data_IF_480442809860
#
_entry.id   IF_480442809860
#
_cell.length_a   1.000
_cell.length_b   1.000
_cell.length_c   1.000
_cell.angle_alpha   90.00
_cell.angle_beta   90.00
_cell.angle_gamma   90.00
#
_symmetry.space_group_name_H-M   'P 1'
#
loop_
_entity.id
_entity.type
_entity.pdbx_description
1 polymer ?
#
# COMPACT_ATOMS: atom_id res chain seq x y z
N UNK A 1 4.60 -4.83 3.52
CA UNK A 1 4.52 -5.14 5.44
C UNK A 1 5.60 -5.22 5.99
N UNK A 2 6.27 -4.12 6.68
CA UNK A 2 6.95 -4.30 7.51
C UNK A 2 7.52 -5.30 8.24
N UNK A 3 7.85 -6.25 8.09
CA UNK A 3 8.66 -7.36 9.32
C UNK A 3 10.06 -7.44 10.00
N UNK A 4 9.61 -7.32 11.53
CA UNK A 4 11.24 -6.94 12.56
C UNK A 4 11.46 -8.65 12.91
N UNK A 5 12.60 -9.57 12.62
CA UNK A 5 12.61 -10.70 12.67
C UNK A 5 11.91 -11.72 12.07
N UNK A 6 11.13 -11.63 10.81
CA UNK A 6 10.25 -12.25 10.08
C UNK A 6 8.85 -12.14 10.38
N UNK A 7 8.67 -11.20 11.60
CA UNK A 7 7.56 -11.14 12.23
C UNK A 7 6.65 -10.52 11.62
N UNK A 8 5.09 -10.01 11.12
CA UNK A 8 4.94 -8.26 10.86
C UNK A 8 4.67 -7.45 11.91
N UNK A 9 5.15 -6.53 11.94
CA UNK A 9 5.19 -5.28 13.35
C UNK A 9 3.14 -4.84 12.91
N UNK A 10 3.39 -4.85 14.14
CA UNK A 10 1.65 -4.50 14.90
C UNK A 10 1.55 -3.08 15.10
N UNK A 11 0.80 -2.36 15.06
CA UNK A 11 0.23 -0.94 15.39
C UNK A 11 -1.20 -1.37 15.73
N UNK A 12 -0.60 0.36 16.09
CA UNK A 12 -2.50 0.88 16.61
C UNK A 12 -2.58 1.96 15.72
N UNK A 13 -4.02 1.84 15.23
CA UNK A 13 -4.61 2.93 14.32
C UNK A 13 -4.83 4.30 14.78
N UNK A 14 -5.25 4.18 15.81
CA UNK A 14 -5.87 5.31 16.96
C UNK A 14 -4.60 5.95 17.64
N UNK A 15 -3.39 5.39 18.16
CA UNK A 15 -2.29 5.85 18.55
C UNK A 15 -1.77 6.98 17.73
N UNK A 16 -1.29 8.49 17.38
CA UNK A 16 -0.13 9.11 16.72
C UNK A 16 0.38 9.73 17.82
N UNK A 17 1.71 9.97 17.35
CA UNK A 17 2.35 9.02 16.16
C UNK A 17 2.27 7.51 16.83
N UNK A 18 2.27 7.37 15.20
CA UNK A 18 1.74 5.40 15.03
C UNK A 18 3.22 4.87 15.67
N UNK A 19 3.28 3.62 15.67
CA UNK A 19 4.76 3.03 16.02
C UNK A 19 5.17 2.31 14.80
N UNK A 20 5.38 2.53 13.78
CA UNK A 20 5.53 2.47 12.49
C UNK A 20 6.84 2.97 12.55
N UNK A 21 7.88 2.36 11.77
CA UNK A 21 9.23 3.25 11.52
C UNK A 21 9.42 4.21 10.27
N UNK A 22 10.19 4.66 10.29
CA UNK A 22 10.53 6.14 9.01
C UNK A 22 9.43 5.18 7.40
N UNK A 23 8.97 5.67 7.01
CA UNK A 23 8.29 4.85 5.22
C UNK A 23 7.44 3.98 5.45
N UNK A 24 6.93 3.54 6.82
CA UNK A 24 6.02 2.85 7.32
C UNK A 24 4.54 3.68 7.51
N UNK A 25 3.35 3.13 7.63
CA UNK A 25 2.25 3.91 7.62
C UNK A 25 1.21 2.72 8.48
N UNK A 26 0.38 2.97 9.38
CA UNK A 26 0.12 1.87 10.20
C UNK A 26 -1.62 2.07 9.21
N UNK A 27 -1.68 0.57 8.92
CA UNK A 27 -3.19 0.39 7.89
C UNK A 27 -3.68 -0.82 8.91
N UNK A 28 -4.88 -0.30 9.11
CA UNK A 28 -5.76 -1.32 10.04
C UNK A 28 -6.30 -1.83 9.75
N UNK A 29 -6.32 -3.27 9.48
CA UNK A 29 -6.50 -4.51 9.95
C UNK A 29 -7.87 -4.95 10.26
N UNK A 30 -8.63 -5.89 9.25
CA UNK A 30 -10.01 -6.63 9.45
C UNK A 30 -10.37 -7.69 10.77
N UNK A 31 -8.76 -7.56 11.38
CA UNK A 31 -8.70 -8.74 12.19
C UNK A 31 -7.54 -8.64 13.67
N UNK A 32 -7.82 -7.43 14.29
CA UNK A 32 -7.47 -7.52 15.34
C UNK A 32 -8.49 -6.61 16.38
N UNK A 33 -9.18 -7.78 17.56
CA UNK A 33 -10.20 -6.84 18.87
C UNK A 33 -8.85 -6.89 19.73
N UNK A 34 -8.63 -5.61 19.85
CA UNK A 34 -7.76 -5.16 20.60
C UNK A 34 -6.89 -3.67 20.64
N UNK A 35 -5.76 -3.32 21.48
CA UNK A 35 -5.26 -2.06 21.28
C UNK A 35 -4.26 -1.99 19.82
N UNK A 36 -4.17 -3.01 19.32
CA UNK A 36 -3.26 -2.90 17.77
C UNK A 36 -4.39 -3.64 17.20
N UNK A 37 -4.66 -3.11 16.24
CA UNK A 37 -5.96 -3.17 15.22
C UNK A 37 -5.19 -3.12 13.52
N UNK A 38 -3.61 -2.70 13.71
CA UNK A 38 -3.42 -2.49 12.17
C UNK A 38 -1.57 -3.43 11.90
N UNK A 39 -1.11 -3.39 11.06
CA UNK A 39 0.02 -3.56 10.86
C UNK A 39 0.70 -2.47 9.83
N UNK A 40 1.94 -2.44 9.76
CA UNK A 40 2.94 -1.18 9.75
C UNK A 40 3.11 -1.48 7.71
N UNK A 41 2.56 -0.86 6.85
CA UNK A 41 2.47 -1.27 5.83
C UNK A 41 3.61 0.06 5.27
N UNK A 42 4.53 -0.30 4.13
CA UNK A 42 5.11 1.05 2.91
C UNK A 42 4.17 2.19 2.76
N UNK A 43 4.39 3.47 3.02
CA UNK A 43 3.79 4.14 2.89
C UNK A 43 3.64 4.61 1.53
N UNK A 44 3.18 5.92 0.67
CA UNK A 44 3.27 6.24 -0.63
C UNK A 44 4.53 5.99 -1.28
N UNK A 45 5.47 6.80 -0.54
CA UNK A 45 7.17 7.41 -1.25
C UNK A 45 7.50 5.83 -1.37
N UNK A 46 7.59 4.98 -0.67
CA UNK A 46 7.95 3.40 -0.76
C UNK A 46 7.39 2.60 -1.52
N UNK A 47 5.93 2.48 -1.38
CA UNK A 47 4.84 1.54 -2.13
C UNK A 47 5.01 1.96 -3.66
N UNK A 48 5.46 3.12 -4.26
CA UNK A 48 5.55 3.29 -5.79
C UNK A 48 6.66 3.95 -6.15
N UNK A 49 7.69 3.24 -5.60
CA UNK A 49 8.98 3.03 -5.80
C UNK A 49 9.42 1.60 -5.75
N UNK A 50 8.98 0.88 -5.12
CA UNK A 50 8.56 -0.76 -5.05
C UNK A 50 8.88 -1.57 -6.57
N UNK A 51 9.49 -2.80 -6.64
CA UNK A 51 9.10 -3.33 -7.45
C UNK A 51 7.67 -3.42 -8.33
N UNK A 52 7.64 -3.69 -9.40
CA UNK A 52 6.45 -4.64 -9.89
C UNK A 52 6.69 -6.05 -10.20
N UNK A 53 6.03 -6.98 -9.38
CA UNK A 53 6.04 -8.18 -8.97
C UNK A 53 5.01 -9.27 -9.81
N UNK A 54 5.77 -8.92 -11.08
CA UNK A 54 4.65 -10.02 -12.34
C UNK A 54 5.21 -11.53 -11.91
N UNK A 55 3.95 -12.41 -12.50
CA UNK A 55 4.13 -13.72 -12.60
C UNK A 55 3.46 -14.19 -13.82
N UNK A 56 4.14 -14.42 -15.04
CA UNK A 56 3.75 -14.45 -16.09
C UNK A 56 3.53 -15.98 -16.25
N UNK A 57 4.12 -16.46 -15.92
CA UNK A 57 3.87 -18.18 -16.19
C UNK A 57 2.52 -18.62 -15.41
N UNK A 58 2.56 -18.66 -14.05
CA UNK A 58 1.35 -18.81 -12.73
C UNK A 58 0.82 -17.82 -12.04
N UNK A 59 0.33 -16.62 -12.41
CA UNK A 59 -0.26 -15.40 -12.13
C UNK A 59 -1.53 -15.77 -12.76
N UNK A 60 -2.67 -15.55 -11.72
CA UNK A 60 -4.02 -15.83 -12.03
C UNK A 60 -4.97 -14.48 -11.44
N UNK A 61 -4.74 -13.47 -11.05
CA UNK A 61 -5.05 -12.52 -10.24
C UNK A 61 -4.29 -10.67 -11.85
N UNK A 62 -5.16 -10.66 -12.30
CA UNK A 62 -5.28 -9.08 -12.52
C UNK A 62 -4.90 -8.11 -11.68
N UNK A 63 -3.64 -7.33 -11.42
CA UNK A 63 -3.91 -6.53 -10.61
C UNK A 63 -2.95 -5.18 -11.22
N UNK A 64 -2.45 -4.02 -10.83
CA UNK A 64 -2.02 -2.81 -11.38
C UNK A 64 -0.79 -2.52 -10.35
N UNK A 65 0.53 -1.89 -11.10
CA UNK A 65 1.55 -1.41 -10.37
C UNK A 65 2.34 -0.10 -11.10
N UNK A 66 2.73 0.62 -10.33
CA UNK A 66 3.28 1.71 -10.79
C UNK A 66 4.77 1.70 -11.06
N UNK A 67 5.35 1.54 -13.06
CA UNK A 67 6.28 1.77 -13.21
C UNK A 67 7.37 2.79 -13.65
N UNK A 68 6.82 4.15 -12.75
CA UNK A 68 7.79 5.02 -12.32
C UNK A 68 7.17 6.01 -13.19
N UNK A 69 5.82 5.49 -14.30
CA UNK A 69 5.59 7.13 -15.16
C UNK A 69 3.78 6.87 -15.04
N UNK A 70 3.68 5.91 -15.29
CA UNK A 70 2.24 5.10 -15.34
C UNK A 70 1.65 3.60 -14.32
N UNK A 71 0.34 3.52 -14.16
CA UNK A 71 -0.15 2.27 -13.59
C UNK A 71 0.20 1.17 -14.74
N UNK A 72 0.49 0.00 -14.86
CA UNK A 72 0.67 -0.73 -15.66
C UNK A 72 -0.35 -2.08 -15.27
N UNK A 73 -1.43 -2.58 -15.85
CA UNK A 73 -2.06 -4.23 -15.72
C UNK A 73 -0.36 -5.32 -15.91
N UNK A 74 -0.74 -6.30 -14.04
CA UNK A 74 0.21 -7.48 -14.32
C UNK A 74 -0.42 -8.86 -13.79
N UNK A 75 -0.14 -9.78 -13.98
CA UNK A 75 -0.32 -11.20 -13.48
C UNK A 75 0.18 -11.55 -12.13
N UNK A 76 -0.77 -11.49 -11.08
CA UNK A 76 -0.52 -11.66 -9.57
C UNK A 76 -0.66 -12.77 -8.77
N UNK A 77 0.18 -13.62 -8.33
CA UNK A 77 0.50 -15.42 -7.94
C UNK A 77 0.27 -14.73 -6.48
N UNK A 78 -0.35 -14.80 -5.37
CA UNK A 78 -0.27 -13.94 -4.38
C UNK A 78 0.71 -15.86 -3.69
N UNK A 79 0.71 -16.39 -4.24
CA UNK A 79 1.94 -17.26 -3.19
C UNK A 79 3.03 -17.11 -3.50
N UNK A 80 3.88 -16.16 -4.65
CA UNK A 80 4.67 -15.51 -5.05
C UNK A 80 5.20 -14.45 -4.13
N UNK A 81 6.48 -14.57 -4.10
CA UNK A 81 6.65 -12.87 -3.41
C UNK A 81 6.21 -11.92 -3.98
N UNK A 82 5.80 -10.82 -3.00
CA UNK A 82 5.19 -9.45 -3.46
C UNK A 82 5.78 -8.48 -3.01
N UNK A 83 5.41 -7.10 -3.72
CA UNK A 83 5.31 -6.04 -3.15
C UNK A 83 4.03 -4.94 -2.71
N UNK A 84 4.38 -4.40 -2.17
CA UNK A 84 2.87 -3.31 -1.66
C UNK A 84 2.94 -2.82 -2.77
N UNK A 85 3.50 -2.52 -4.29
CA UNK A 85 2.96 -2.20 -5.52
C UNK A 85 1.99 -3.36 -6.71
N UNK A 86 0.82 -2.99 -5.46
CA UNK A 86 -0.04 -4.23 -6.14
C UNK A 86 -1.12 -3.80 -5.75
N UNK A 87 -2.09 -2.91 -6.51
CA UNK A 87 -3.37 -2.47 -6.77
C UNK A 87 -4.32 -3.41 -7.25
N UNK A 88 -5.31 -2.88 -6.64
CA UNK A 88 -6.62 -4.09 -7.38
C UNK A 88 -7.34 -3.31 -8.46
N UNK A 89 -7.22 -2.24 -8.82
CA UNK A 89 -7.56 -1.36 -9.83
C UNK A 89 -7.01 -0.38 -10.30
N UNK A 90 -6.67 0.14 -11.48
CA UNK A 90 -5.85 1.17 -12.11
C UNK A 90 -5.88 2.60 -11.45
N UNK A 91 -7.26 2.99 -11.37
CA UNK A 91 -7.76 3.97 -10.47
C UNK A 91 -7.35 4.44 -9.15
N UNK A 92 -6.96 2.96 -8.57
CA UNK A 92 -6.63 3.19 -7.07
C UNK A 92 -4.53 3.18 -7.64
N UNK A 93 -4.05 2.52 -8.01
CA UNK A 93 -2.79 2.83 -8.52
C UNK A 93 -2.50 4.47 -8.58
N UNK A 94 -3.23 4.80 -9.66
CA UNK A 94 -3.11 6.56 -9.99
C UNK A 94 -3.24 7.72 -9.22
N UNK A 95 -4.77 6.98 -8.31
CA UNK A 95 -4.52 8.29 -7.03
C UNK A 95 -3.32 8.24 -6.25
N UNK A 96 -3.07 6.96 -5.53
CA UNK A 96 -1.91 6.82 -4.97
C UNK A 96 -0.77 6.77 -5.13
N UNK A 97 -0.11 6.55 -6.59
CA UNK A 97 0.94 6.96 -7.02
C UNK A 97 1.00 8.11 -7.61
N UNK A 98 0.08 8.32 -8.54
CA UNK A 98 0.00 9.98 -9.24
C UNK A 98 -0.55 11.18 -8.88
N UNK A 99 -1.75 10.91 -7.92
CA UNK A 99 -2.16 11.65 -7.16
C UNK A 99 -1.96 12.16 -6.00
N UNK A 100 -0.78 13.20 -6.50
CA UNK A 100 -0.29 14.20 -4.90
C UNK A 100 1.47 14.60 -5.91
N UNK A 101 1.56 15.22 -7.25
CA UNK A 101 2.73 15.98 -7.54
C UNK A 101 2.28 17.20 -8.11
N UNK A 102 2.09 18.55 -6.37
CA UNK A 102 1.91 19.90 -6.98
C UNK A 102 0.30 20.25 -6.83
N UNK A 103 0.34 20.78 -5.52
CA UNK A 103 0.37 22.34 -5.79
C UNK A 103 -0.09 22.97 -5.13
N UNK A 104 1.22 23.95 -3.85
CA UNK A 104 1.04 25.24 -3.19
C UNK A 104 -0.67 25.69 -2.99
N UNK A 105 -0.94 24.91 -2.40
CA UNK A 105 -1.97 26.27 -1.35
C UNK A 105 -3.49 26.03 -1.89
N UNK A 106 -4.22 25.16 -2.38
CA UNK A 106 -5.80 24.27 -2.29
C UNK A 106 -6.30 23.46 -3.13
N UNK A 107 -6.19 22.06 -2.31
CA UNK A 107 -7.13 21.20 -2.89
C UNK A 107 -7.94 20.49 -2.10
N UNK A 108 -9.26 20.86 -2.18
CA UNK A 108 -10.40 20.03 -1.76
C UNK A 108 -10.37 19.06 -2.34
N UNK A 109 -10.10 17.82 -1.66
CA UNK A 109 -11.13 16.54 -1.80
C UNK A 109 -11.20 15.71 -0.23
N UNK A 110 -12.58 16.58 0.19
CA UNK A 110 -12.67 16.31 1.74
C UNK A 110 -13.54 14.40 1.81
N UNK A 111 -12.87 13.91 2.30
CA UNK A 111 -13.48 12.71 3.21
C UNK A 111 -13.97 11.72 2.32
N UNK A 112 -14.06 10.23 2.68
CA UNK A 112 -14.17 9.24 3.26
C UNK A 112 -14.69 8.28 2.34
N UNK A 113 -13.70 6.98 2.48
CA UNK A 113 -14.01 5.72 2.40
C UNK A 113 -13.53 4.74 3.48
N UNK A 114 -14.47 4.68 4.15
CA UNK A 114 -15.15 3.75 5.51
C UNK A 114 -15.56 2.49 4.73
N UNK A 115 -15.18 1.64 4.10
CA UNK A 115 -16.02 0.47 4.43
C UNK A 115 -14.82 -0.82 4.57
#
# INVERSE_FOLDING_TARGET
MYRKDGEPVKCSSKKKPDTCPDGYECIQGLSILGALDGVCCPDRAKTCTHPIFDHPDDGYLSRWGFDGAQCIEFKWNPERPSSANNFKSRAHCEDYCIGSSTINGIINYQTNFHL
#
